data_IF_287664014476
#
_entry.id   IF_287664014476
#
_cell.length_a   1.000
_cell.length_b   1.000
_cell.length_c   1.000
_cell.angle_alpha   90.00
_cell.angle_beta   90.00
_cell.angle_gamma   90.00
#
_symmetry.space_group_name_H-M   'P 1'
#
loop_
_entity.id
_entity.type
_entity.pdbx_description
1 polymer ?
#
# COMPACT_ATOMS: atom_id res chain seq x y z
N UNK A 1 22.43 15.42 17.23
CA UNK A 1 21.20 15.90 17.73
C UNK A 1 20.07 15.98 17.15
N UNK A 2 19.10 14.92 17.38
CA UNK A 2 17.92 14.46 17.22
C UNK A 2 17.24 15.68 16.36
N UNK A 3 17.29 16.24 14.86
CA UNK A 3 16.34 16.90 14.24
C UNK A 3 15.10 15.98 13.27
N UNK A 4 13.82 16.65 14.04
CA UNK A 4 12.84 16.32 13.89
C UNK A 4 12.51 16.64 12.18
N UNK A 5 11.74 15.29 11.33
CA UNK A 5 11.16 15.88 10.17
C UNK A 5 9.80 17.06 10.02
N UNK A 6 9.61 17.91 9.09
CA UNK A 6 8.50 19.20 9.90
C UNK A 6 7.88 19.06 8.59
N UNK A 7 6.86 19.30 8.54
CA UNK A 7 5.48 18.93 7.49
C UNK A 7 4.66 20.41 7.72
N UNK A 8 4.67 21.07 6.54
CA UNK A 8 3.48 21.81 6.96
C UNK A 8 1.98 21.70 6.14
N UNK A 9 2.25 20.81 5.60
CA UNK A 9 0.74 20.44 4.37
C UNK A 9 -0.36 20.56 5.27
N UNK A 10 -1.54 20.94 4.69
CA UNK A 10 -2.71 21.27 5.21
C UNK A 10 -4.05 20.60 4.16
N UNK A 11 -5.15 20.33 4.58
CA UNK A 11 -6.07 20.06 3.39
C UNK A 11 -6.60 20.53 2.26
N UNK A 12 -6.67 21.89 3.32
CA UNK A 12 -7.06 23.08 2.16
C UNK A 12 -6.18 23.35 0.75
N UNK A 13 -4.71 23.10 0.65
CA UNK A 13 -3.83 23.29 -0.32
C UNK A 13 -4.18 22.17 -1.50
N UNK A 14 -5.00 20.61 -1.20
CA UNK A 14 -4.96 19.44 -2.26
C UNK A 14 -6.37 19.26 -2.11
N UNK A 15 -7.71 20.11 -1.17
CA UNK A 15 -8.78 19.72 -1.54
C UNK A 15 -9.27 19.61 -3.08
N UNK A 16 -8.94 20.71 -3.70
CA UNK A 16 -9.59 20.45 -5.11
C UNK A 16 -8.93 19.05 -5.96
N UNK A 17 -7.68 19.55 -6.26
CA UNK A 17 -7.44 18.29 -6.57
C UNK A 17 -8.04 16.83 -6.50
N UNK A 18 -8.37 16.55 -5.00
CA UNK A 18 -8.45 14.97 -4.30
C UNK A 18 -10.36 15.00 -5.47
N UNK A 19 -10.67 16.37 -4.58
CA UNK A 19 -12.36 16.58 -5.31
C UNK A 19 -12.82 16.24 -6.80
N UNK A 20 -11.25 16.40 -7.27
CA UNK A 20 -11.66 16.13 -8.83
C UNK A 20 -11.01 14.98 -9.01
N UNK A 21 -10.45 14.62 -8.54
CA UNK A 21 -10.03 12.96 -8.22
C UNK A 21 -11.17 11.91 -7.63
N UNK A 22 -11.67 12.78 -6.96
CA UNK A 22 -12.99 11.76 -6.30
C UNK A 22 -14.30 11.56 -7.07
N UNK A 23 -14.76 12.30 -7.78
CA UNK A 23 -15.70 13.06 -8.66
C UNK A 23 -15.51 12.43 -10.08
N UNK A 24 -14.29 12.06 -10.88
CA UNK A 24 -13.74 11.62 -11.78
C UNK A 24 -13.47 9.94 -11.32
N UNK A 25 -13.31 9.58 -10.20
CA UNK A 25 -13.24 8.29 -9.38
C UNK A 25 -14.98 7.30 -9.60
N UNK A 26 -15.41 8.66 -8.86
CA UNK A 26 -16.76 7.62 -8.61
C UNK A 26 -17.89 7.89 -10.29
N UNK A 27 -17.55 8.67 -11.47
CA UNK A 27 -18.26 9.22 -12.70
C UNK A 27 -17.82 7.77 -13.44
N UNK A 28 -15.97 7.29 -12.66
CA UNK A 28 -15.82 5.76 -13.62
C UNK A 28 -16.59 4.28 -12.98
N UNK A 29 -16.60 4.77 -12.08
CA UNK A 29 -17.33 3.23 -10.87
C UNK A 29 -18.96 2.94 -11.28
N UNK A 30 -20.02 4.69 -11.21
CA UNK A 30 -20.97 3.95 -11.25
C UNK A 30 -21.57 3.63 -12.71
N UNK A 31 -21.24 3.10 -13.59
CA UNK A 31 -20.84 2.71 -14.89
C UNK A 31 -20.78 0.86 -14.45
N UNK A 32 -19.77 0.74 -13.76
CA UNK A 32 -19.26 -0.92 -13.27
C UNK A 32 -20.61 -1.32 -12.27
N UNK A 33 -21.05 -0.49 -11.29
CA UNK A 33 -21.77 -1.17 -10.73
C UNK A 33 -23.25 -1.25 -10.95
N UNK A 34 -23.93 0.05 -11.92
CA UNK A 34 -24.99 -0.72 -12.99
C UNK A 34 -24.88 -1.84 -13.97
N UNK A 35 -23.38 -2.26 -14.67
CA UNK A 35 -23.33 -2.84 -15.58
C UNK A 35 -23.26 -4.22 -14.38
N UNK A 36 -22.59 -4.31 -13.32
CA UNK A 36 -22.26 -5.79 -12.52
C UNK A 36 -23.96 -6.00 -11.90
N UNK A 37 -24.89 -4.69 -11.52
CA UNK A 37 -26.17 -5.35 -10.73
C UNK A 37 -27.35 -5.75 -12.58
N UNK A 38 -27.07 -5.59 -13.28
CA UNK A 38 -27.51 -6.15 -14.67
C UNK A 38 -27.48 -7.60 -15.25
N UNK A 39 -26.33 -8.40 -14.09
CA UNK A 39 -25.79 -9.38 -14.75
C UNK A 39 -26.18 -10.28 -13.98
N UNK A 40 -27.60 -10.02 -13.39
CA UNK A 40 -27.77 -11.87 -12.32
C UNK A 40 -28.18 -12.42 -13.11
N UNK A 41 -28.50 -12.88 -14.62
CA UNK A 41 -29.13 -13.57 -15.48
C UNK A 41 -28.01 -13.88 -16.30
N UNK A 42 -27.26 -14.02 -16.61
CA UNK A 42 -26.21 -14.03 -18.03
C UNK A 42 -25.58 -15.13 -17.83
N UNK A 43 -26.54 -15.61 -19.18
CA UNK A 43 -25.77 -17.22 -19.73
C UNK A 43 -25.13 -16.96 -20.83
N UNK A 44 -25.35 -16.37 -21.54
CA UNK A 44 -24.76 -15.33 -22.92
C UNK A 44 -23.07 -15.75 -23.12
N UNK A 45 -22.25 -16.31 -23.31
CA UNK A 45 -20.72 -15.79 -22.94
C UNK A 45 -20.37 -14.38 -23.85
N UNK A 46 -20.96 -13.83 -25.28
CA UNK A 46 -20.94 -12.82 -25.48
C UNK A 46 -21.18 -11.68 -24.83
N UNK A 47 -22.20 -11.83 -23.58
CA UNK A 47 -22.40 -10.91 -22.68
C UNK A 47 -21.82 -10.66 -21.74
N UNK A 48 -20.66 -11.84 -21.09
CA UNK A 48 -20.13 -12.26 -20.23
C UNK A 48 -18.46 -11.16 -20.43
N UNK A 49 -18.24 -11.80 -22.23
CA UNK A 49 -16.94 -11.39 -22.67
C UNK A 49 -17.18 -9.89 -22.81
N UNK A 50 -18.10 -8.43 -23.20
CA UNK A 50 -18.60 -7.32 -23.52
C UNK A 50 -18.59 -7.16 -21.93
N UNK A 51 -18.91 -7.51 -20.74
CA UNK A 51 -18.56 -7.06 -18.96
C UNK A 51 -17.68 -6.95 -19.03
N UNK A 52 -16.55 -8.04 -18.86
CA UNK A 52 -15.09 -7.95 -18.95
C UNK A 52 -14.44 -7.11 -19.54
N UNK A 53 -14.63 -6.96 -21.08
CA UNK A 53 -13.94 -5.91 -21.23
C UNK A 53 -13.89 -4.47 -21.15
N UNK A 54 -15.82 -4.60 -20.24
CA UNK A 54 -15.75 -3.05 -20.09
C UNK A 54 -15.26 -2.66 -18.71
N UNK A 55 -14.92 -3.67 -17.85
CA UNK A 55 -14.49 -3.63 -16.92
C UNK A 55 -13.48 -3.68 -17.02
N UNK A 56 -12.46 -4.01 -17.45
CA UNK A 56 -11.07 -3.77 -17.89
C UNK A 56 -10.77 -2.39 -18.27
N UNK A 57 -11.60 -1.90 -19.43
CA UNK A 57 -11.15 -0.39 -19.95
C UNK A 57 -11.27 0.22 -18.84
N UNK A 58 -12.26 -0.31 -17.61
CA UNK A 58 -12.50 0.69 -16.73
C UNK A 58 -11.27 0.82 -15.39
N UNK A 59 -10.87 0.12 -15.11
CA UNK A 59 -9.69 -0.29 -14.01
C UNK A 59 -8.47 0.25 -15.03
N UNK A 60 -8.29 0.21 -16.47
CA UNK A 60 -7.25 1.30 -17.03
C UNK A 60 -7.29 2.44 -16.35
N UNK A 61 -8.56 3.01 -16.59
CA UNK A 61 -9.06 4.34 -16.98
C UNK A 61 -8.65 5.13 -15.23
N UNK A 62 -8.97 3.84 -14.17
CA UNK A 62 -8.77 4.00 -12.74
C UNK A 62 -7.60 4.64 -12.53
N UNK A 63 -6.79 3.25 -12.95
CA UNK A 63 -5.31 2.95 -12.51
C UNK A 63 -4.45 4.59 -13.23
N UNK A 64 -4.94 5.20 -14.21
CA UNK A 64 -4.56 6.44 -15.41
C UNK A 64 -5.02 7.48 -14.02
N UNK A 65 -6.14 7.58 -13.79
CA UNK A 65 -6.28 8.72 -13.25
C UNK A 65 -5.91 8.96 -11.77
N UNK A 66 -5.33 7.76 -10.86
CA UNK A 66 -4.77 7.47 -10.01
C UNK A 66 -3.45 7.90 -9.63
N UNK A 67 -2.50 7.30 -11.14
CA UNK A 67 -0.87 7.60 -11.54
C UNK A 67 -1.18 9.43 -11.36
N UNK A 68 -1.82 10.12 -12.45
CA UNK A 68 -2.00 11.41 -12.50
C UNK A 68 -1.90 12.21 -10.81
N UNK A 69 -3.02 11.64 -10.31
CA UNK A 69 -3.52 11.92 -8.80
C UNK A 69 -2.46 11.95 -8.02
N UNK A 70 -1.27 10.81 -7.65
CA UNK A 70 -0.15 10.41 -7.06
C UNK A 70 0.81 11.51 -7.56
N UNK A 71 1.21 12.19 -8.84
CA UNK A 71 2.40 12.81 -8.94
C UNK A 71 1.31 14.21 -8.48
N UNK A 72 0.51 14.49 -9.22
CA UNK A 72 -0.37 16.02 -8.34
C UNK A 72 -0.41 16.33 -6.66
N UNK A 73 -0.66 15.13 -6.20
CA UNK A 73 -0.09 15.01 -4.45
C UNK A 73 1.56 15.28 -4.28
N UNK A 74 1.96 14.55 -4.93
CA UNK A 74 3.35 14.74 -4.72
C UNK A 74 3.92 15.82 -5.03
N UNK A 75 3.91 16.99 -5.77
CA UNK A 75 3.97 17.86 -6.22
C UNK A 75 3.61 18.97 -5.38
N UNK A 76 2.87 18.84 -4.84
CA UNK A 76 1.99 19.56 -3.60
C UNK A 76 2.61 19.10 -1.96
N UNK A 77 2.59 18.16 -1.72
CA UNK A 77 3.10 18.02 -0.71
C UNK A 77 4.73 17.40 -0.02
N UNK A 78 5.59 16.82 -1.26
CA UNK A 78 7.11 17.02 -1.18
C UNK A 78 7.57 18.14 -0.97
N UNK A 79 7.68 19.32 -1.32
CA UNK A 79 7.95 20.61 -1.38
C UNK A 79 7.64 21.51 0.06
N UNK A 80 6.69 20.62 1.06
CA UNK A 80 6.01 21.15 2.21
C UNK A 80 6.77 20.64 3.28
N UNK A 81 7.43 19.31 2.49
CA UNK A 81 8.57 18.76 4.26
C UNK A 81 9.64 19.25 4.01
N UNK A 82 10.32 19.48 5.41
CA UNK A 82 11.63 19.55 5.02
C UNK A 82 12.13 19.00 6.63
N UNK A 83 13.61 18.84 5.99
CA UNK A 83 14.39 18.20 6.70
C UNK A 83 15.53 19.35 6.89
N UNK A 84 16.41 19.40 8.22
CA UNK A 84 17.52 20.21 8.74
C UNK A 84 17.07 21.64 8.22
N UNK A 85 16.14 21.78 7.77
CA UNK A 85 15.55 23.46 7.60
C UNK A 85 15.60 23.47 6.00
N UNK A 86 15.91 22.25 4.73
CA UNK A 86 16.20 22.23 3.77
C UNK A 86 14.78 21.48 2.98
N UNK A 87 14.01 22.27 2.13
CA UNK A 87 12.52 21.31 1.27
C UNK A 87 13.27 20.25 0.58
N UNK A 88 12.66 19.20 0.45
CA UNK A 88 12.37 18.21 -0.97
C UNK A 88 11.91 18.94 -2.02
N UNK A 89 12.08 18.44 -3.36
CA UNK A 89 11.78 19.23 -4.06
C UNK A 89 10.93 18.01 -5.12
N UNK A 90 10.34 18.06 -5.65
CA UNK A 90 9.33 17.61 -6.95
C UNK A 90 9.55 17.51 -8.39
N UNK A 91 10.05 16.83 -9.12
CA UNK A 91 9.77 17.20 -10.66
C UNK A 91 9.30 16.53 -11.84
N UNK A 92 8.47 15.44 -11.08
CA UNK A 92 7.94 14.54 -11.97
C UNK A 92 6.70 14.85 -12.76
N UNK A 93 6.70 14.65 -14.30
CA UNK A 93 5.54 14.76 -15.19
C UNK A 93 4.09 14.09 -14.79
N UNK A 94 2.96 14.82 -14.69
CA UNK A 94 1.71 13.95 -15.11
C UNK A 94 1.55 13.26 -16.04
N UNK A 95 1.86 13.78 -17.08
CA UNK A 95 2.00 13.49 -18.79
C UNK A 95 2.82 12.64 -18.53
N UNK A 96 3.81 12.60 -18.46
CA UNK A 96 5.12 11.44 -18.77
C UNK A 96 4.69 10.50 -17.71
N UNK A 97 4.58 10.01 -16.41
CA UNK A 97 3.99 9.21 -15.79
C UNK A 97 2.87 8.75 -16.03
N UNK A 98 1.85 9.42 -16.54
CA UNK A 98 0.42 8.34 -17.08
C UNK A 98 0.87 7.68 -18.63
N UNK A 99 1.96 8.40 -19.29
CA UNK A 99 2.21 7.66 -20.39
C UNK A 99 3.14 6.66 -20.28
N UNK A 100 3.75 6.16 -19.07
CA UNK A 100 4.64 5.38 -18.65
C UNK A 100 3.59 4.17 -18.17
N UNK A 101 2.54 4.67 -17.29
CA UNK A 101 1.52 3.57 -16.72
C UNK A 101 0.57 3.07 -17.94
N UNK A 102 1.02 3.67 -19.18
CA UNK A 102 0.14 2.97 -20.15
C UNK A 102 0.55 2.10 -20.79
N UNK A 103 1.78 2.82 -20.95
CA UNK A 103 2.89 1.58 -21.63
C UNK A 103 2.75 0.46 -21.34
N UNK A 104 2.98 0.37 -19.45
CA UNK A 104 3.53 -0.91 -18.76
C UNK A 104 1.71 -1.34 -18.45
N UNK A 105 0.88 -0.31 -18.75
CA UNK A 105 -0.17 -1.60 -18.67
C UNK A 105 -0.61 -2.72 -20.03
N UNK A 106 0.06 -1.45 -21.68
CA UNK A 106 -0.25 -2.35 -22.12
C UNK A 106 0.53 -3.79 -22.50
N UNK A 107 1.61 -3.37 -21.69
CA UNK A 107 2.81 -4.68 -21.63
C UNK A 107 1.98 -5.93 -20.54
N UNK A 108 1.71 -5.05 -19.48
CA UNK A 108 1.21 -6.31 -18.67
C UNK A 108 0.23 -6.89 -19.33
N UNK A 109 -1.16 -6.47 -20.34
CA UNK A 109 -2.24 -7.25 -20.33
C UNK A 109 -1.98 -8.09 -21.81
N UNK A 110 -0.53 -8.07 -22.38
CA UNK A 110 0.14 -8.88 -23.50
C UNK A 110 0.58 -9.82 -22.86
N UNK A 111 1.35 -9.63 -21.80
CA UNK A 111 1.81 -11.33 -20.64
C UNK A 111 1.29 -11.60 -19.40
N UNK A 112 -0.08 -11.80 -19.77
CA UNK A 112 -1.09 -11.60 -18.85
C UNK A 112 -0.79 -11.22 -17.28
N UNK A 113 -0.22 -10.28 -17.45
CA UNK A 113 0.28 -9.89 -16.01
C UNK A 113 1.85 -10.56 -15.56
N UNK A 114 2.72 -11.26 -16.42
CA UNK A 114 3.57 -11.37 -16.01
C UNK A 114 4.78 -10.23 -16.01
N UNK A 115 4.47 -9.25 -16.58
CA UNK A 115 5.46 -8.18 -16.96
C UNK A 115 5.22 -6.87 -15.31
N UNK A 116 4.28 -7.17 -14.66
CA UNK A 116 4.09 -6.63 -13.29
C UNK A 116 5.04 -6.09 -12.69
N UNK A 117 5.94 -7.03 -12.29
CA UNK A 117 7.29 -6.42 -11.41
C UNK A 117 8.46 -5.39 -12.29
N UNK A 118 8.31 -5.85 -13.59
CA UNK A 118 8.83 -4.45 -14.30
C UNK A 118 7.66 -3.31 -14.19
N UNK A 119 6.80 -3.12 -14.15
CA UNK A 119 5.88 -2.31 -14.41
C UNK A 119 6.34 -1.47 -12.92
N UNK A 120 5.93 -2.25 -11.91
CA UNK A 120 6.39 -1.48 -10.85
C UNK A 120 7.57 -1.18 -10.15
N UNK A 121 8.20 -1.79 -10.92
CA UNK A 121 10.12 -1.10 -10.92
C UNK A 121 10.25 0.23 -11.58
N UNK A 122 9.57 0.48 -12.66
CA UNK A 122 10.20 1.80 -13.77
C UNK A 122 9.10 2.46 -13.31
N UNK A 123 7.96 1.88 -12.58
CA UNK A 123 7.23 3.23 -11.77
C UNK A 123 7.75 3.94 -10.80
N UNK A 124 8.10 3.21 -10.02
CA UNK A 124 9.19 3.87 -8.78
C UNK A 124 10.56 4.21 -9.21
N UNK A 125 10.99 3.60 -9.89
CA UNK A 125 12.10 4.53 -10.88
C UNK A 125 11.85 5.78 -10.87
N UNK A 126 11.09 5.96 -11.61
CA UNK A 126 10.69 7.38 -12.48
C UNK A 126 9.65 8.26 -10.73
N UNK A 127 9.86 7.71 -10.33
CA UNK A 127 8.72 8.53 -9.03
C UNK A 127 10.43 9.25 -7.95
N UNK A 128 10.68 7.90 -7.70
CA UNK A 128 11.97 8.51 -6.78
C UNK A 128 12.98 9.29 -7.23
N UNK A 129 13.30 8.93 -8.65
CA UNK A 129 14.09 9.71 -9.65
C UNK A 129 13.87 11.10 -9.51
N UNK A 130 12.66 11.69 -9.61
CA UNK A 130 12.26 12.76 -9.65
C UNK A 130 11.90 13.30 -7.94
N UNK A 131 12.32 12.71 -7.16
CA UNK A 131 12.53 13.39 -5.86
C UNK A 131 13.72 13.99 -5.74
N UNK A 132 13.92 15.07 -5.15
CA UNK A 132 15.62 15.72 -4.89
C UNK A 132 15.12 16.59 -3.59
N UNK A 133 16.91 16.77 -3.19
CA UNK A 133 16.79 16.88 -1.45
C UNK A 133 18.62 17.60 -1.57
N UNK A 134 18.80 18.64 -1.19
CA UNK A 134 20.05 19.50 -1.06
C UNK A 134 20.50 19.30 -3.09
N UNK A 135 19.70 19.82 -3.65
CA UNK A 135 19.99 19.45 -5.27
C UNK A 135 20.16 18.44 -5.67
N UNK A 136 19.95 17.35 -5.41
CA UNK A 136 20.43 15.73 -5.75
C UNK A 136 19.49 14.88 -5.95
N UNK A 137 18.89 14.08 -6.41
CA UNK A 137 18.53 13.39 -6.88
C UNK A 137 18.28 11.98 -6.19
N UNK A 138 17.22 11.42 -5.92
CA UNK A 138 17.27 9.83 -5.26
C UNK A 138 17.59 8.73 -6.13
N UNK A 139 17.64 7.68 -5.91
CA UNK A 139 17.50 6.77 -7.11
C UNK A 139 17.07 5.15 -6.05
N UNK A 140 16.50 4.78 -7.13
CA UNK A 140 15.56 3.63 -6.51
C UNK A 140 16.75 2.09 -6.76
N UNK A 141 16.69 1.59 -5.77
CA UNK A 141 18.09 0.39 -6.10
C UNK A 141 17.10 -0.90 -6.26
N UNK A 142 15.46 -0.94 -6.11
CA UNK A 142 14.65 -1.95 -5.92
C UNK A 142 14.96 -2.75 -7.51
N UNK A 143 15.31 -3.98 -7.69
CA UNK A 143 15.92 -4.86 -8.69
C UNK A 143 14.32 -5.80 -9.08
N UNK A 144 14.16 -5.80 -10.32
CA UNK A 144 12.49 -5.91 -10.59
C UNK A 144 12.85 -7.63 -10.75
N UNK A 145 14.20 -8.56 -10.70
CA UNK A 145 13.71 -9.94 -10.60
C UNK A 145 13.68 -10.70 -9.17
N UNK A 146 14.04 -9.67 -8.18
CA UNK A 146 13.85 -10.07 -7.20
C UNK A 146 12.35 -9.83 -6.77
N UNK A 147 11.54 -8.68 -7.09
CA UNK A 147 10.17 -8.56 -6.96
C UNK A 147 9.36 -9.96 -7.53
N UNK A 148 9.80 -10.27 -8.98
CA UNK A 148 8.94 -10.98 -9.20
C UNK A 148 9.31 -12.48 -8.15
N UNK A 149 10.23 -12.78 -7.94
CA UNK A 149 10.84 -13.82 -7.35
C UNK A 149 9.15 -13.91 -5.59
N UNK A 150 8.97 -12.88 -5.63
CA UNK A 150 7.87 -12.39 -4.52
C UNK A 150 6.66 -12.28 -5.00
N UNK A 151 6.70 -11.62 -5.99
CA UNK A 151 5.50 -11.94 -7.31
C UNK A 151 4.79 -13.53 -7.09
N UNK A 152 6.10 -14.11 -7.34
CA UNK A 152 4.86 -15.61 -8.18
C UNK A 152 5.06 -16.50 -6.72
N UNK A 153 6.50 -16.32 -5.85
CA UNK A 153 6.39 -17.63 -4.51
C UNK A 153 5.28 -16.56 -3.01
N UNK A 154 5.06 -15.40 -3.29
CA UNK A 154 4.94 -14.98 -1.81
C UNK A 154 3.30 -14.50 -2.49
N UNK A 155 2.58 -14.72 -3.89
CA UNK A 155 1.40 -13.91 -3.79
C UNK A 155 1.02 -15.14 -4.98
N UNK A 156 1.20 -15.43 -5.93
CA UNK A 156 0.92 -16.03 -7.20
C UNK A 156 0.60 -17.59 -6.86
N UNK A 157 1.57 -18.16 -6.22
CA UNK A 157 1.67 -19.70 -5.53
C UNK A 157 0.71 -19.94 -4.17
N UNK A 158 0.86 -18.95 -3.33
CA UNK A 158 -0.66 -19.50 -2.31
C UNK A 158 -1.76 -18.71 -3.14
N UNK A 159 -1.79 -17.71 -3.98
CA UNK A 159 -2.82 -17.65 -3.98
C UNK A 159 -4.24 -18.96 -5.08
N UNK A 160 -3.10 -19.41 -5.58
CA UNK A 160 -3.98 -20.16 -6.61
C UNK A 160 -3.99 -21.96 -5.58
N UNK A 161 -3.33 -21.93 -4.94
CA UNK A 161 -3.65 -22.60 -3.97
C UNK A 161 -5.02 -22.91 -2.94
N UNK A 162 -5.10 -21.36 -2.40
CA UNK A 162 -6.31 -20.84 -2.07
C UNK A 162 -7.58 -20.92 -2.83
N UNK A 163 -7.35 -20.74 -4.20
CA UNK A 163 -8.61 -20.42 -5.10
C UNK A 163 -8.54 -21.86 -5.29
N UNK A 164 -7.85 -23.15 -5.50
CA UNK A 164 -8.62 -24.51 -5.42
C UNK A 164 -9.26 -25.37 -4.07
N UNK A 165 -8.80 -24.82 -3.09
CA UNK A 165 -9.21 -24.78 -1.99
C UNK A 165 -10.52 -24.80 -1.85
N UNK A 166 -10.79 -23.13 -2.26
CA UNK A 166 -12.08 -22.26 -1.95
C UNK A 166 -12.89 -22.85 -2.96
N UNK A 167 -12.42 -23.21 -4.85
CA UNK A 167 -13.21 -23.96 -5.48
C UNK A 167 -14.01 -25.72 -5.12
N UNK A 168 -13.23 -26.29 -4.20
CA UNK A 168 -13.51 -27.13 -3.46
C UNK A 168 -14.66 -27.28 -2.29
N UNK A 169 -14.29 -26.44 -1.79
CA UNK A 169 -15.27 -25.72 -0.69
C UNK A 169 -16.72 -25.81 -1.06
N UNK A 170 -16.47 -24.70 -1.89
CA UNK A 170 -17.83 -23.78 -2.66
C UNK A 170 -18.64 -25.01 -3.44
N UNK A 171 -17.61 -25.98 -4.22
CA UNK A 171 -18.41 -26.90 -5.05
C UNK A 171 -18.94 -28.00 -4.03
N UNK A 172 -18.27 -28.44 -2.71
CA UNK A 172 -18.98 -29.32 -2.16
C UNK A 172 -20.33 -28.83 -1.57
N UNK A 173 -20.33 -27.12 -0.86
CA UNK A 173 -21.28 -26.47 -0.67
C UNK A 173 -22.74 -26.38 -1.24
N UNK A 174 -22.69 -25.89 -2.51
CA UNK A 174 -23.24 -26.23 -3.30
C UNK A 174 -24.19 -27.55 -3.38
N UNK A 175 -23.23 -28.82 -3.40
CA UNK A 175 -24.00 -30.25 -3.44
C UNK A 175 -24.70 -30.24 -2.63
N UNK A 176 -23.84 -30.12 -1.07
CA UNK A 176 -25.03 -30.56 0.02
C UNK A 176 -26.10 -29.47 0.53
N UNK A 177 -26.41 -28.23 -0.15
CA UNK A 177 -27.73 -27.30 -0.34
C UNK A 177 -28.11 -27.52 -0.72
N UNK A 178 -27.72 -28.43 -2.33
CA UNK A 178 -28.99 -29.23 -3.41
C UNK A 178 -29.61 -30.64 -2.54
N UNK A 179 -28.52 -31.16 -1.75
CA UNK A 179 -29.32 -32.08 -0.96
C UNK A 179 -30.20 -32.05 0.30
N UNK A 180 -30.49 -30.78 0.72
CA UNK A 180 -31.35 -30.38 2.22
C UNK A 180 -30.10 -31.01 3.11
N UNK A 181 -29.13 -30.94 3.38
CA UNK A 181 -28.16 -31.37 4.52
C UNK A 181 -27.45 -29.59 5.23
N UNK A 182 -28.69 -29.28 5.91
CA UNK A 182 -28.29 -27.50 6.68
C UNK A 182 -27.12 -27.79 7.59
N UNK A 183 -26.86 -29.04 8.29
CA UNK A 183 -25.75 -29.45 9.69
C UNK A 183 -24.24 -28.97 8.74
N UNK A 184 -24.43 -29.44 7.12
CA UNK A 184 -23.09 -29.98 6.75
C UNK A 184 -22.62 -28.00 5.97
N UNK A 185 -23.85 -27.54 5.70
CA UNK A 185 -23.88 -25.65 5.05
C UNK A 185 -23.03 -25.10 6.01
N UNK A 186 -23.54 -24.99 7.16
CA UNK A 186 -22.97 -24.25 8.31
C UNK A 186 -21.30 -24.58 8.63
N UNK A 187 -20.97 -25.74 8.57
CA UNK A 187 -19.85 -26.00 9.02
C UNK A 187 -19.09 -25.89 7.54
N UNK A 188 -18.97 -25.88 6.22
CA UNK A 188 -18.71 -25.14 5.07
C UNK A 188 -18.73 -23.69 5.09
N UNK A 189 -19.56 -23.03 5.88
CA UNK A 189 -19.35 -21.31 5.60
C UNK A 189 -18.60 -21.56 6.63
N UNK A 190 -18.14 -22.03 7.94
CA UNK A 190 -17.28 -21.71 8.66
C UNK A 190 -15.83 -22.10 7.99
N UNK A 191 -15.93 -23.04 7.12
CA UNK A 191 -14.34 -23.31 6.42
C UNK A 191 -14.02 -22.34 5.71
N UNK A 192 -15.38 -21.53 4.79
CA UNK A 192 -14.87 -20.65 3.75
C UNK A 192 -14.48 -19.53 4.96
N UNK A 193 -14.79 -18.96 5.56
CA UNK A 193 -14.56 -18.26 7.34
C UNK A 193 -13.12 -18.36 7.27
N UNK A 194 -12.37 -19.52 7.37
CA UNK A 194 -11.53 -19.47 7.74
C UNK A 194 -10.34 -19.53 6.51
N UNK A 195 -11.00 -20.41 4.99
CA UNK A 195 -9.74 -19.85 3.93
C UNK A 195 -9.68 -18.02 3.98
N UNK A 196 -10.67 -17.16 4.08
CA UNK A 196 -10.40 -15.55 4.27
C UNK A 196 -9.66 -15.49 5.20
N UNK A 197 -9.76 -16.13 6.66
CA UNK A 197 -8.82 -15.49 7.61
C UNK A 197 -7.00 -15.60 6.81
N UNK A 198 -6.91 -17.04 6.20
CA UNK A 198 -6.01 -17.61 5.88
C UNK A 198 -5.20 -16.50 4.99
N UNK A 199 -6.25 -16.42 3.77
CA UNK A 199 -5.70 -15.24 2.81
C UNK A 199 -4.92 -14.05 3.32
N UNK A 200 -5.92 -13.32 4.15
CA UNK A 200 -5.42 -12.35 4.82
C UNK A 200 -3.70 -12.62 5.90
N UNK A 201 -3.40 -13.49 6.21
CA UNK A 201 -2.38 -14.38 7.16
C UNK A 201 -1.07 -14.26 5.85
N UNK A 202 -1.30 -14.98 4.98
CA UNK A 202 -0.62 -15.61 3.41
C UNK A 202 -0.22 -14.06 2.79
N UNK A 203 -0.92 -12.91 2.53
CA UNK A 203 -0.48 -11.59 2.29
C UNK A 203 0.53 -11.23 2.64
N UNK A 204 0.27 -11.15 4.11
CA UNK A 204 1.70 -10.16 4.96
C UNK A 204 3.17 -10.41 4.49
N UNK A 205 3.05 -11.75 4.11
CA UNK A 205 5.00 -12.37 3.96
C UNK A 205 5.19 -11.05 2.27
N UNK A 206 4.13 -11.45 1.67
CA UNK A 206 4.34 -10.45 0.43
C UNK A 206 4.02 -9.49 0.45
N UNK A 207 3.16 -8.55 1.43
CA UNK A 207 3.21 -7.39 1.87
C UNK A 207 4.83 -6.51 2.54
N UNK A 208 5.13 -7.93 3.49
CA UNK A 208 6.45 -7.97 4.20
C UNK A 208 8.03 -7.25 2.88
N UNK A 209 8.25 -8.04 2.12
CA UNK A 209 8.63 -8.64 0.99
C UNK A 209 8.84 -6.98 0.04
N UNK A 210 7.62 -6.57 0.00
CA UNK A 210 7.02 -5.76 -0.99
C UNK A 210 7.96 -4.24 -0.97
N UNK A 211 7.24 -4.28 0.12
CA UNK A 211 7.73 -2.72 1.18
C UNK A 211 9.32 -3.13 1.46
N UNK A 212 9.81 -4.02 2.07
CA UNK A 212 11.30 -3.78 2.05
C UNK A 212 11.74 -3.51 0.64
N UNK A 213 11.61 -4.22 -0.46
CA UNK A 213 11.72 -4.08 -1.86
C UNK A 213 11.26 -1.97 -2.01
N UNK A 214 10.60 -1.57 -2.19
CA UNK A 214 10.01 -0.08 -2.02
C UNK A 214 11.08 0.97 -1.04
N UNK A 215 11.54 0.47 -0.22
CA UNK A 215 12.37 1.36 0.46
C UNK A 215 13.99 1.12 0.35
N UNK A 216 14.12 0.43 -0.41
CA UNK A 216 15.59 0.59 -0.78
C UNK A 216 15.92 1.29 -1.56
N UNK A 217 16.19 2.91 -1.12
CA UNK A 217 16.75 3.82 -2.07
C UNK A 217 18.24 4.27 -1.57
N UNK A 218 18.75 4.71 -2.36
CA UNK A 218 20.34 5.68 -2.44
C UNK A 218 19.92 6.90 -2.99
N UNK A 219 20.61 7.60 -2.24
CA UNK A 219 21.02 9.27 -2.26
C UNK A 219 22.22 10.10 -1.92
N UNK A 220 23.14 10.16 -2.86
CA UNK A 220 24.24 10.48 -3.05
C UNK A 220 24.94 9.45 -2.59
N UNK A 221 26.22 9.20 -1.53
CA UNK A 221 26.66 8.19 -0.77
C UNK A 221 25.50 7.21 0.33
N UNK A 222 24.30 7.71 0.56
CA UNK A 222 23.54 7.10 1.24
C UNK A 222 22.66 6.24 0.99
N UNK A 223 22.53 5.33 1.78
CA UNK A 223 21.78 3.97 1.13
C UNK A 223 20.47 3.54 2.42
N UNK A 224 19.54 3.88 2.21
CA UNK A 224 18.34 3.36 3.15
C UNK A 224 17.77 2.39 2.62
N UNK A 225 17.95 1.38 3.80
CA UNK A 225 17.24 -0.17 3.93
C UNK A 225 16.74 -0.39 5.40
N UNK A 226 15.98 -1.29 5.06
CA UNK A 226 15.29 -2.25 6.39
C UNK A 226 16.14 -3.34 6.77
N UNK A 227 17.11 -2.88 7.88
CA UNK A 227 17.37 -4.12 8.56
C UNK A 227 16.64 -5.03 9.42
N UNK A 228 15.66 -5.57 8.89
CA UNK A 228 14.67 -6.53 9.43
C UNK A 228 15.01 -8.14 9.30
N UNK A 229 14.82 -8.84 9.85
CA UNK A 229 14.32 -10.16 10.09
C UNK A 229 13.24 -11.01 9.39
N UNK A 230 13.09 -11.79 8.79
CA UNK A 230 11.57 -12.00 7.99
C UNK A 230 10.54 -12.65 9.47
N UNK A 231 10.90 -13.49 10.18
CA UNK A 231 10.01 -14.18 11.02
C UNK A 231 9.63 -13.35 11.95
N UNK A 232 10.57 -12.51 12.38
CA UNK A 232 9.88 -10.98 13.92
C UNK A 232 9.41 -10.26 13.38
N UNK A 233 9.32 -9.90 11.51
CA UNK A 233 9.05 -8.96 11.38
C UNK A 233 7.33 -9.71 11.00
N UNK A 234 7.11 -11.00 10.93
CA UNK A 234 6.06 -11.57 10.26
C UNK A 234 5.14 -12.27 11.06
N UNK A 235 5.71 -12.55 12.84
CA UNK A 235 5.08 -12.82 13.55
C UNK A 235 4.36 -11.52 14.28
N UNK A 236 5.11 -10.16 14.38
CA UNK A 236 4.68 -9.63 14.75
C UNK A 236 3.13 -8.52 14.10
N UNK A 237 3.60 -8.58 12.96
CA UNK A 237 2.14 -8.35 11.99
C UNK A 237 1.40 -9.04 12.09
N UNK A 238 1.35 -10.61 12.54
CA UNK A 238 0.15 -11.25 12.39
C UNK A 238 -0.08 -10.96 13.65
N UNK A 239 0.54 -10.72 14.87
CA UNK A 239 0.04 -10.20 15.79
C UNK A 239 -1.06 -8.85 16.04
N UNK A 240 -0.59 -8.20 15.38
CA UNK A 240 -1.20 -6.86 15.31
C UNK A 240 -2.48 -7.30 14.45
N UNK A 241 -2.51 -8.07 13.48
CA UNK A 241 -3.59 -8.10 12.60
C UNK A 241 -4.97 -8.83 13.63
N UNK A 242 -4.10 -9.98 14.24
CA UNK A 242 -5.18 -10.43 14.76
C UNK A 242 -5.69 -9.67 16.24
N UNK A 243 -4.86 -8.68 17.14
CA UNK A 243 -5.48 -7.67 18.25
C UNK A 243 -6.17 -6.81 17.40
N UNK A 244 -6.04 -6.93 16.07
CA UNK A 244 -7.62 -5.47 15.14
C UNK A 244 -8.40 -6.42 15.02
N UNK A 245 -8.53 -7.75 15.05
CA UNK A 245 -9.78 -8.67 14.51
C UNK A 245 -10.54 -8.74 15.97
N UNK A 246 -9.64 -9.36 16.83
CA UNK A 246 -10.30 -9.50 18.70
C UNK A 246 -10.97 -8.29 19.07
N UNK A 247 -10.08 -7.04 18.62
CA UNK A 247 -11.11 -5.80 19.24
C UNK A 247 -12.25 -5.21 17.96
N UNK A 248 -12.41 -6.07 17.11
CA UNK A 248 -13.22 -5.58 15.76
C UNK A 248 -12.95 -4.33 15.53
N UNK A 249 -11.81 -4.13 15.09
CA UNK A 249 -11.34 -3.07 14.64
C UNK A 249 -10.69 -1.70 15.85
N UNK A 250 -11.07 -1.73 16.58
CA UNK A 250 -10.80 -0.90 17.60
C UNK A 250 -8.90 -0.43 17.86
N UNK A 251 -8.26 -1.60 17.92
CA UNK A 251 -7.23 -1.55 17.96
C UNK A 251 -6.03 -0.98 16.74
N UNK A 252 -6.83 -1.20 15.56
CA UNK A 252 -6.41 -0.35 14.15
C UNK A 252 -5.14 0.79 14.26
N UNK A 253 -5.86 1.98 15.14
CA UNK A 253 -4.70 2.62 15.24
C UNK A 253 -3.51 2.73 16.60
N UNK A 254 -3.99 2.08 17.10
CA UNK A 254 -2.66 1.74 17.95
C UNK A 254 -1.57 0.53 17.43
N UNK A 255 -2.44 -0.65 16.33
CA UNK A 255 -1.49 -1.29 15.62
C UNK A 255 -1.07 -0.58 14.27
N UNK A 256 -1.68 0.45 13.80
CA UNK A 256 -0.56 1.56 12.70
C UNK A 256 0.33 1.54 13.20
N UNK A 257 0.82 2.65 14.33
CA UNK A 257 1.48 3.17 15.05
C UNK A 257 2.65 2.04 15.59
N UNK A 258 2.08 1.04 16.09
CA UNK A 258 3.14 0.11 16.25
C UNK A 258 4.01 -0.72 15.03
N UNK A 259 3.21 -0.70 13.98
CA UNK A 259 3.38 -1.20 12.57
C UNK A 259 5.16 0.17 12.27
N UNK A 260 4.60 1.20 12.04
CA UNK A 260 5.18 2.76 12.04
C UNK A 260 6.27 2.37 12.78
N UNK A 261 6.29 2.64 13.94
CA UNK A 261 7.41 2.47 14.60
C UNK A 261 8.22 1.40 14.21
N UNK A 262 7.96 -0.27 14.15
CA UNK A 262 8.48 -1.18 14.27
C UNK A 262 9.59 -0.95 12.81
N UNK A 263 9.24 -0.56 11.81
CA UNK A 263 10.00 -0.44 10.49
C UNK A 263 10.79 0.83 10.72
N UNK A 264 10.13 2.17 11.21
CA UNK A 264 10.73 2.92 10.98
C UNK A 264 12.23 2.78 12.29
N UNK A 265 11.95 2.33 13.33
CA UNK A 265 12.91 2.65 14.13
C UNK A 265 13.95 1.19 13.21
N UNK A 266 13.93 0.27 12.85
CA UNK A 266 14.53 -0.91 11.28
C UNK A 266 15.06 -0.13 10.50
N UNK A 267 14.69 1.09 9.96
CA UNK A 267 15.18 2.05 8.85
C UNK A 267 16.86 2.53 8.71
N UNK A 268 18.08 2.04 8.14
CA UNK A 268 19.47 2.10 8.90
C UNK A 268 19.28 3.55 7.38
N UNK A 269 20.54 4.04 7.73
CA UNK A 269 21.35 4.69 6.83
C UNK A 269 22.79 4.29 6.55
N UNK A 270 23.00 3.67 5.40
CA UNK A 270 24.23 3.18 5.03
C UNK A 270 25.33 4.13 4.78
N UNK A 271 26.08 4.56 4.91
CA UNK A 271 27.20 5.42 3.97
C UNK A 271 28.77 4.40 3.90
N UNK A 272 28.67 4.37 2.34
CA UNK A 272 29.99 3.59 1.98
C UNK A 272 30.46 1.99 2.30
N UNK A 273 28.78 1.69 3.11
CA UNK A 273 29.13 0.48 3.19
C UNK A 273 28.83 0.24 4.76
N UNK A 274 29.04 1.18 5.86
CA UNK A 274 29.05 1.54 7.05
C UNK A 274 27.63 1.99 7.63
N UNK A 275 27.12 1.76 8.89
CA UNK A 275 25.91 2.29 9.58
C UNK A 275 26.33 3.57 9.56
N UNK A 276 25.92 4.79 9.08
CA UNK A 276 26.14 5.82 9.28
C UNK A 276 24.88 6.61 10.18
N UNK A 277 23.95 5.50 10.68
CA UNK A 277 22.80 5.87 11.53
C UNK A 277 21.36 5.31 11.46
N UNK A 278 20.21 5.61 12.73
CA UNK A 278 18.97 4.73 12.41
C UNK A 278 17.48 6.78 12.12
N UNK A 279 16.79 5.90 11.64
CA UNK A 279 15.63 6.12 11.78
C UNK A 279 15.15 5.92 13.63
N UNK A 280 14.65 6.75 14.49
CA UNK A 280 12.89 6.73 15.33
C UNK A 280 12.20 7.15 15.38
N UNK A 281 11.46 6.37 15.79
CA UNK A 281 10.08 6.98 15.81
C UNK A 281 9.59 7.31 17.38
N UNK A 282 9.11 8.45 17.58
CA UNK A 282 8.91 8.39 19.34
C UNK A 282 7.31 8.73 19.33
N UNK A 283 7.33 7.43 20.29
CA UNK A 283 5.68 7.11 20.35
C UNK A 283 5.21 8.01 21.65
N UNK A 284 3.96 8.77 21.43
CA UNK A 284 3.32 9.69 22.10
C UNK A 284 2.15 8.83 22.86
N UNK A 285 1.57 8.89 24.06
CA UNK A 285 0.90 7.59 24.73
C UNK A 285 -0.71 8.27 23.73
N UNK A 286 -1.05 9.81 23.26
CA UNK A 286 -2.22 10.52 22.72
C UNK A 286 -1.93 10.55 21.60
N UNK A 287 -1.11 9.65 21.03
CA UNK A 287 -1.48 9.16 19.28
C UNK A 287 -2.50 8.49 18.82
N UNK A 288 -2.96 7.14 19.83
CA UNK A 288 -4.16 6.59 19.52
C UNK A 288 -5.10 7.38 19.03
N UNK A 289 -5.88 8.32 20.32
CA UNK A 289 -6.84 9.48 20.30
C UNK A 289 -6.46 9.94 19.06
N UNK A 290 -5.77 10.42 18.93
CA UNK A 290 -5.39 11.48 17.26
C UNK A 290 -5.99 10.71 16.49
N UNK A 291 -5.29 9.22 15.67
CA UNK A 291 -5.34 8.64 14.66
C UNK A 291 -7.14 8.12 14.49
N UNK A 292 -7.29 7.74 15.84
CA UNK A 292 -8.41 7.25 15.96
C UNK A 292 -9.58 8.59 15.51
N UNK A 293 -9.59 9.64 15.78
CA UNK A 293 -10.66 10.57 15.97
C UNK A 293 -10.19 11.28 14.21
N UNK A 294 -8.87 11.14 13.26
CA UNK A 294 -9.03 11.47 12.01
C UNK A 294 -9.91 10.34 11.58
N UNK A 295 -9.63 8.65 11.43
CA UNK A 295 -10.31 7.61 11.00
C UNK A 295 -11.99 8.00 10.88
N UNK A 296 -12.47 7.74 12.33
CA UNK A 296 -13.66 8.68 12.56
C UNK A 296 -14.52 9.91 11.90
N UNK A 297 -13.58 10.82 11.90
CA UNK A 297 -13.87 12.00 10.68
C UNK A 297 -14.03 11.51 9.17
N UNK A 298 -13.08 10.65 9.07
CA UNK A 298 -13.27 10.85 7.62
C UNK A 298 -14.19 9.57 7.30
N UNK A 299 -14.73 8.52 8.12
CA UNK A 299 -15.59 7.74 8.39
C UNK A 299 -17.09 8.33 8.22
N UNK A 300 -17.38 9.28 9.12
CA UNK A 300 -18.61 10.27 9.50
C UNK A 300 -18.98 11.05 8.04
N UNK A 301 -17.51 11.69 7.53
CA UNK A 301 -18.09 12.27 6.15
C UNK A 301 -17.94 11.64 5.37
N UNK A 302 -17.95 9.67 4.89
CA UNK A 302 -17.87 9.52 4.04
C UNK A 302 -17.04 9.79 3.30
N UNK A 303 -15.19 9.80 3.42
CA UNK A 303 -14.27 10.31 2.85
C UNK A 303 -14.37 11.66 2.37
N UNK A 304 -14.80 12.66 2.76
CA UNK A 304 -14.61 14.37 2.28
C UNK A 304 -13.77 14.49 3.06
N UNK A 305 -13.62 14.15 4.97
CA UNK A 305 -13.02 14.64 5.37
C UNK A 305 -11.05 14.48 5.12
N UNK A 306 -10.67 13.55 4.05
CA UNK A 306 -9.33 12.14 3.73
C UNK A 306 -8.51 13.59 3.60
N UNK A 307 -8.57 14.57 2.73
CA UNK A 307 -7.21 15.37 2.93
C UNK A 307 -6.75 16.09 3.84
N UNK A 308 -7.85 16.54 4.94
CA UNK A 308 -7.48 16.68 6.43
C UNK A 308 -6.99 15.71 7.18
N UNK A 309 -7.71 14.68 7.21
CA UNK A 309 -6.90 13.36 7.92
C UNK A 309 -5.52 12.87 7.65
N UNK A 310 -5.06 13.28 5.90
CA UNK A 310 -3.64 12.37 5.47
C UNK A 310 -3.07 13.78 5.84
N UNK A 311 -3.46 14.88 5.74
CA UNK A 311 -2.38 16.15 6.22
C UNK A 311 -1.46 15.93 7.76
N UNK A 312 -2.79 15.78 8.53
CA UNK A 312 -2.72 15.90 9.96
C UNK A 312 -2.16 14.74 10.25
N UNK A 313 -2.16 13.46 9.27
CA UNK A 313 -1.69 12.06 9.92
C UNK A 313 -0.15 12.45 9.38
N UNK A 314 0.70 12.56 8.09
CA UNK A 314 1.72 12.96 7.83
C UNK A 314 2.28 14.07 8.60
N UNK A 315 1.69 14.75 8.95
CA UNK A 315 2.39 16.09 9.78
C UNK A 315 3.04 15.29 11.46
N UNK A 316 2.08 15.09 11.89
CA UNK A 316 1.92 13.88 13.16
C UNK A 316 3.24 13.10 12.95
N UNK A 317 3.50 12.31 12.09
CA UNK A 317 4.32 11.00 11.45
C UNK A 317 5.53 11.33 11.73
N UNK A 318 5.62 12.52 10.43
CA UNK A 318 7.20 13.38 10.30
C UNK A 318 7.45 13.68 11.46
N UNK A 319 6.97 14.70 12.30
CA UNK A 319 7.23 15.65 13.35
C UNK A 319 7.86 14.47 14.30
N UNK A 320 7.13 13.28 14.61
CA UNK A 320 7.85 12.23 15.19
C UNK A 320 8.54 11.29 15.11
N UNK A 321 9.50 11.40 13.62
CA UNK A 321 10.71 10.80 13.17
C UNK A 321 11.63 11.58 13.60
N UNK A 322 12.75 11.16 13.91
CA UNK A 322 13.88 11.37 13.91
C UNK A 322 15.00 10.12 13.43
N UNK A 323 16.34 11.59 13.48
CA UNK A 323 17.15 10.85 12.83
C UNK A 323 18.55 10.83 13.92
N UNK A 324 19.08 9.65 14.21
CA UNK A 324 19.94 9.28 15.09
C UNK A 324 20.88 8.85 13.90
N UNK A 325 22.58 9.50 14.47
CA UNK A 325 23.58 9.66 13.89
C UNK A 325 24.90 9.28 14.42
N UNK A 326 24.48 8.52 15.32
CA UNK A 326 25.80 7.44 15.78
C UNK A 326 25.84 6.13 15.45
N UNK A 327 26.59 6.17 14.92
CA UNK A 327 26.92 4.32 14.19
C UNK A 327 25.99 2.97 15.05
N UNK A 328 25.40 3.22 14.16
CA UNK A 328 24.38 2.04 14.55
C UNK A 328 24.96 0.81 15.04
N UNK A 329 25.03 0.46 16.87
CA UNK A 329 24.83 -0.28 17.76
C UNK A 329 23.31 -1.23 17.35
N UNK A 330 22.77 -2.27 17.14
CA UNK A 330 21.39 -2.64 17.10
C UNK A 330 21.22 -2.40 18.76
N UNK A 331 19.96 -1.99 18.44
CA UNK A 331 19.54 -2.51 20.44
C UNK A 331 19.48 -4.20 20.48
N UNK A 332 20.67 -4.32 21.62
CA UNK A 332 20.28 -5.84 21.67
C UNK A 332 19.64 -6.54 22.09
N UNK A 333 17.92 -6.18 22.48
CA UNK A 333 17.22 -6.99 22.56
C UNK A 333 15.41 -6.03 22.06
N UNK A 334 14.76 -7.03 21.23
CA UNK A 334 13.18 -6.72 21.12
C UNK A 334 12.89 -7.59 20.05
#
# INVERSE_FOLDING_TARGET
MKEPITCSLTGHQWWKPFLGFLVLSVVIMVPLQTASNSMSEITDLRILLSSFSFMLVLSVLLTLVQAAFTITLSRIALPLIAFRGKQFSFNGSAGEYVSLHLVCILLSLITFGFYLPWYYTRTMQYYVSHISYDGEAAKFEGKPGKLMKYYVLGLILPLLVLFVAFGVLLSTAIMYQTNNYPEIAETLFFLVGVVYIVFFILIIPFMYNLYKWFVNISWKNLRFYWKTEFWGSFFFLVGQLLLSLITLGIYLPAGILAIYKYFIDRTVIDKDGQPAGRFEFARERGGFAFLWGQILLSIVTVGIYLPWAYANILRYVLSHVTVDETPAELPQNY
#
